data_IF_083876458293
#
_entry.id   IF_083876458293
#
_cell.length_a   1.000
_cell.length_b   1.000
_cell.length_c   1.000
_cell.angle_alpha   90.00
_cell.angle_beta   90.00
_cell.angle_gamma   90.00
#
_symmetry.space_group_name_H-M   'P 1'
#
loop_
_entity.id
_entity.type
_entity.pdbx_description
1 polymer ?
#
# COMPACT_ATOMS: atom_id res chain seq x y z
N UNK A 1 -24.58 -20.59 6.48
CA UNK A 1 -23.22 -20.62 6.43
C UNK A 1 -23.43 -18.96 5.60
N UNK A 2 -22.13 -17.95 6.39
CA UNK A 2 -21.92 -16.90 6.33
C UNK A 2 -21.85 -16.73 4.58
N UNK A 3 -22.57 -15.71 3.90
CA UNK A 3 -22.34 -15.13 2.46
C UNK A 3 -20.95 -15.22 2.19
N UNK A 4 -20.31 -14.15 3.11
CA UNK A 4 -18.76 -14.08 2.38
C UNK A 4 -17.55 -14.74 3.70
N UNK A 5 -16.71 -15.07 3.70
CA UNK A 5 -15.83 -15.57 4.45
C UNK A 5 -14.40 -14.13 4.03
N UNK A 6 -14.24 -14.03 5.40
CA UNK A 6 -13.35 -12.90 5.16
C UNK A 6 -11.85 -13.02 5.98
N UNK A 7 -10.79 -12.77 5.44
CA UNK A 7 -9.32 -13.03 6.33
C UNK A 7 -9.06 -11.85 6.99
N UNK A 8 -9.21 -11.82 8.09
CA UNK A 8 -9.07 -10.28 9.40
C UNK A 8 -7.81 -10.78 9.85
N UNK A 9 -6.89 -9.63 9.15
CA UNK A 9 -5.54 -9.06 9.47
C UNK A 9 -4.84 -8.13 10.88
N UNK A 10 -4.87 -7.80 11.60
CA UNK A 10 -5.21 -7.24 12.87
C UNK A 10 -3.97 -5.95 12.35
N UNK A 11 -2.84 -6.89 12.51
CA UNK A 11 -1.24 -6.49 12.45
C UNK A 11 -0.58 -6.47 13.35
N UNK A 12 -0.04 -5.34 13.51
CA UNK A 12 0.96 -4.42 14.74
C UNK A 12 -0.15 -3.66 15.37
N UNK A 13 0.51 -3.24 16.90
CA UNK A 13 -0.30 -2.08 17.50
C UNK A 13 -1.27 -1.31 17.81
N UNK A 14 -1.70 0.06 16.75
CA UNK A 14 -2.73 0.35 16.50
C UNK A 14 -3.96 -0.90 15.80
N UNK A 15 -3.37 -1.63 14.83
CA UNK A 15 -4.22 -2.33 13.94
C UNK A 15 -5.04 -3.25 15.04
N UNK A 16 -4.19 -3.90 15.95
CA UNK A 16 -5.07 -4.04 17.15
C UNK A 16 -6.14 -4.39 17.54
N UNK A 17 -6.32 -2.34 17.75
CA UNK A 17 -7.22 -1.90 18.63
C UNK A 17 -8.57 -1.36 17.44
N UNK A 18 -8.26 -1.08 16.47
CA UNK A 18 -9.30 -0.55 14.79
C UNK A 18 -9.61 -1.35 14.51
N UNK A 19 -9.05 -2.78 14.27
CA UNK A 19 -9.62 -3.71 12.91
C UNK A 19 -11.05 -4.23 14.19
N UNK A 20 -10.83 -4.16 15.13
CA UNK A 20 -12.12 -4.97 16.20
C UNK A 20 -13.40 -3.98 16.24
N UNK A 21 -12.71 -2.82 16.17
CA UNK A 21 -13.79 -1.62 16.07
C UNK A 21 -14.20 -1.68 14.64
N UNK A 22 -14.05 -1.94 13.67
CA UNK A 22 -14.10 -2.07 12.26
C UNK A 22 -15.21 -3.39 11.96
N UNK A 23 -14.94 -4.25 12.96
CA UNK A 23 -16.00 -5.39 12.90
C UNK A 23 -17.09 -5.57 13.35
N UNK A 24 -17.10 -4.30 14.59
CA UNK A 24 -17.82 -3.82 15.31
C UNK A 24 -19.23 -3.26 14.41
N UNK A 25 -18.42 -2.33 13.77
CA UNK A 25 -19.22 -1.37 12.68
C UNK A 25 -20.18 -2.26 11.54
N UNK A 26 -19.39 -3.28 10.82
CA UNK A 26 -19.57 -4.12 10.14
C UNK A 26 -20.85 -4.99 10.61
N UNK A 27 -20.91 -5.56 11.75
CA UNK A 27 -21.48 -6.50 12.61
C UNK A 27 -23.19 -5.65 12.43
N UNK A 28 -22.93 -4.33 12.84
CA UNK A 28 -24.13 -3.16 13.56
C UNK A 28 -24.67 -2.98 12.10
N UNK A 29 -24.38 -3.03 10.80
CA UNK A 29 -24.57 -2.85 9.38
C UNK A 29 -25.68 -3.86 8.41
N UNK A 30 -24.85 -5.37 9.53
CA UNK A 30 -25.97 -6.46 9.15
C UNK A 30 -25.09 -6.92 7.99
N UNK A 31 -23.54 -6.68 7.78
CA UNK A 31 -22.81 -7.25 6.82
C UNK A 31 -22.52 -8.92 7.23
N UNK A 32 -23.05 -10.13 6.41
CA UNK A 32 -22.81 -11.13 6.72
C UNK A 32 -21.41 -11.95 5.94
N UNK A 33 -20.65 -11.94 6.98
CA UNK A 33 -19.75 -12.35 7.07
C UNK A 33 -19.15 -13.34 8.22
N UNK A 34 -18.49 -14.80 7.58
CA UNK A 34 -17.12 -15.15 8.83
C UNK A 34 -15.95 -14.24 8.77
N UNK A 35 -15.30 -14.39 9.88
CA UNK A 35 -14.00 -13.83 9.90
C UNK A 35 -13.21 -14.57 10.21
N UNK A 36 -12.09 -14.99 9.75
CA UNK A 36 -10.98 -16.00 10.01
C UNK A 36 -9.30 -15.08 10.56
N UNK A 37 -9.18 -15.19 11.40
CA UNK A 37 -8.06 -14.55 11.93
C UNK A 37 -6.93 -14.39 10.85
N UNK A 38 -5.66 -14.02 11.07
CA UNK A 38 -4.77 -14.60 10.00
C UNK A 38 -3.26 -13.25 10.50
N UNK A 39 -2.31 -13.79 10.64
CA UNK A 39 -0.60 -13.06 11.26
C UNK A 39 -0.75 -12.44 10.29
N UNK A 40 0.03 -11.36 10.28
CA UNK A 40 0.71 -10.26 9.53
C UNK A 40 1.37 -9.43 10.01
N UNK A 41 2.97 -8.61 10.20
CA UNK A 41 3.29 -7.22 10.52
C UNK A 41 4.46 -8.17 10.90
N UNK A 42 5.10 -6.66 12.05
CA UNK A 42 6.31 -6.93 12.66
C UNK A 42 6.79 -7.95 13.94
N UNK A 43 5.25 -8.29 14.44
CA UNK A 43 5.22 -9.21 15.54
C UNK A 43 6.06 -10.73 14.81
N UNK A 44 5.34 -10.46 13.46
CA UNK A 44 6.00 -12.12 12.27
C UNK A 44 7.01 -12.19 12.49
N UNK A 45 7.68 -10.95 11.78
CA UNK A 45 9.23 -10.43 11.41
C UNK A 45 10.00 -10.84 12.18
N UNK A 46 9.67 -10.54 13.80
CA UNK A 46 10.85 -10.49 14.60
C UNK A 46 10.82 -12.12 15.00
N UNK A 47 9.65 -13.06 14.94
CA UNK A 47 9.75 -14.34 15.52
C UNK A 47 10.14 -15.45 14.69
N UNK A 48 9.76 -14.90 12.92
CA UNK A 48 9.65 -16.07 11.92
C UNK A 48 10.60 -15.45 11.12
N UNK A 49 11.25 -14.37 10.74
CA UNK A 49 11.92 -13.41 9.86
C UNK A 49 11.40 -13.39 8.69
N UNK A 50 9.96 -12.81 9.03
CA UNK A 50 8.60 -13.19 7.48
C UNK A 50 7.62 -12.08 7.91
N UNK A 51 7.32 -10.89 7.72
CA UNK A 51 6.41 -10.52 7.71
C UNK A 51 4.97 -10.63 7.03
N UNK A 52 5.27 -11.51 6.29
CA UNK A 52 3.82 -11.66 5.61
C UNK A 52 3.62 -13.54 5.68
N UNK A 53 3.82 -14.29 6.87
CA UNK A 53 3.57 -15.89 6.63
C UNK A 53 2.97 -16.37 5.33
N UNK A 54 3.28 -17.57 5.36
CA UNK A 54 2.70 -18.29 4.42
C UNK A 54 1.20 -18.87 4.59
N UNK A 55 0.78 -18.91 5.91
CA UNK A 55 -0.06 -19.37 6.03
C UNK A 55 -1.38 -18.31 5.81
N UNK A 56 -1.05 -16.79 6.15
CA UNK A 56 -1.53 -15.88 5.43
C UNK A 56 -1.63 -15.98 4.26
N UNK A 57 -0.75 -16.10 3.17
CA UNK A 57 -1.06 -15.90 2.06
C UNK A 57 -1.53 -17.00 1.66
N UNK A 58 -1.89 -18.13 2.01
CA UNK A 58 -2.46 -19.02 1.76
C UNK A 58 -4.39 -18.89 2.40
N UNK A 59 -4.47 -18.46 2.93
CA UNK A 59 -5.77 -18.01 3.07
C UNK A 59 -6.45 -16.77 2.28
N UNK A 60 -5.57 -15.90 2.36
CA UNK A 60 -6.06 -15.12 1.15
C UNK A 60 -6.09 -15.47 -0.38
N UNK A 61 -5.64 -15.93 -0.78
CA UNK A 61 -5.24 -17.01 -1.73
C UNK A 61 -6.94 -17.77 -1.64
N UNK A 62 -7.00 -18.66 -0.95
CA UNK A 62 -8.41 -19.28 -0.77
C UNK A 62 -9.69 -18.30 -0.50
N UNK A 63 -9.57 -17.01 0.42
CA UNK A 63 -10.95 -16.69 0.33
C UNK A 63 -11.11 -15.34 -0.39
N UNK A 64 -10.00 -15.03 -0.98
CA UNK A 64 -9.66 -13.78 -1.57
C UNK A 64 -10.32 -12.57 -1.33
N UNK A 65 -10.51 -12.43 -0.16
CA UNK A 65 -10.97 -10.77 0.26
C UNK A 65 -10.63 -10.94 2.24
N UNK A 66 -10.24 -10.06 2.07
CA UNK A 66 -8.97 -9.90 3.38
C UNK A 66 -9.55 -8.23 3.71
N UNK A 67 -9.86 -8.33 5.39
CA UNK A 67 -9.91 -6.88 6.02
C UNK A 67 -8.42 -6.79 6.63
N UNK A 68 -7.88 -5.71 6.78
CA UNK A 68 -6.76 -5.01 6.97
C UNK A 68 -6.31 -4.38 8.28
N UNK A 69 -5.84 -4.25 9.36
CA UNK A 69 -5.91 -2.52 10.56
C UNK A 69 -4.66 -2.22 10.25
N UNK A 70 -3.24 -2.47 10.85
CA UNK A 70 -1.85 -1.43 10.25
C UNK A 70 -0.53 -2.45 10.81
N UNK A 71 0.40 -2.13 10.40
CA UNK A 71 1.94 -2.83 10.55
C UNK A 71 2.64 -1.54 10.96
N UNK A 72 3.70 -2.08 11.60
CA UNK A 72 4.83 -1.37 12.03
C UNK A 72 5.84 -1.55 10.95
N UNK A 73 6.68 -0.23 10.02
CA UNK A 73 7.62 -0.86 8.96
C UNK A 73 9.10 -0.09 9.58
N UNK A 74 9.82 -0.88 9.22
CA UNK A 74 11.48 0.37 10.13
C UNK A 74 12.27 0.08 8.95
N UNK A 75 13.40 0.67 8.37
CA UNK A 75 14.73 0.48 7.87
C UNK A 75 15.36 -1.03 8.40
N UNK A 76 15.97 -1.63 6.94
CA UNK A 76 16.31 -2.94 6.99
C UNK A 76 17.36 -3.04 7.76
N UNK A 77 18.16 -1.93 8.36
CA UNK A 77 18.97 -2.32 9.41
C UNK A 77 18.66 -2.60 10.89
N UNK A 78 17.26 -1.69 10.87
CA UNK A 78 16.87 -1.50 12.70
C UNK A 78 16.05 -3.09 12.62
N UNK A 79 15.50 -3.45 11.42
CA UNK A 79 14.56 -4.42 11.30
C UNK A 79 15.40 -5.77 11.55
N UNK A 80 16.72 -6.02 10.67
CA UNK A 80 17.67 -7.32 11.44
C UNK A 80 17.92 -7.24 12.45
N UNK A 81 18.06 -5.91 13.51
CA UNK A 81 18.25 -5.81 14.90
C UNK A 81 17.27 -6.29 15.77
N UNK A 82 16.07 -6.49 15.43
CA UNK A 82 14.71 -6.61 16.30
C UNK A 82 14.35 -8.19 16.36
N UNK A 83 15.18 -9.10 14.84
CA UNK A 83 15.52 -10.46 15.32
C UNK A 83 15.29 -10.88 16.05
N UNK A 84 14.52 -12.01 16.59
CA UNK A 84 14.93 -12.80 17.79
C UNK A 84 16.82 -13.58 17.12
N UNK A 85 17.51 -13.72 18.24
CA UNK A 85 18.53 -14.22 18.03
C UNK A 85 18.88 -15.27 17.18
N UNK A 86 18.39 -16.21 17.30
CA UNK A 86 18.10 -17.43 16.21
C UNK A 86 18.58 -17.02 14.76
N UNK A 87 17.93 -16.51 14.55
CA UNK A 87 17.50 -15.61 12.99
C UNK A 87 18.51 -14.73 12.41
N UNK A 88 19.09 -14.30 13.65
CA UNK A 88 20.12 -12.97 12.95
C UNK A 88 21.50 -13.61 12.15
N UNK A 89 21.44 -12.75 11.52
CA UNK A 89 23.04 -13.38 10.38
C UNK A 89 22.55 -14.73 9.70
N UNK A 90 21.16 -14.65 9.42
CA UNK A 90 20.30 -16.49 8.50
C UNK A 90 20.32 -15.52 6.78
N UNK A 91 20.46 -14.51 6.58
CA UNK A 91 20.12 -13.93 5.50
C UNK A 91 18.29 -13.42 5.10
N UNK A 92 17.96 -13.28 5.98
CA UNK A 92 16.43 -12.84 6.32
C UNK A 92 16.96 -10.93 5.76
N UNK A 93 16.05 -11.26 5.27
CA UNK A 93 15.98 -9.74 4.55
C UNK A 93 14.17 -9.02 4.66
N UNK A 94 13.71 -7.63 5.73
CA UNK A 94 13.03 -7.43 5.68
C UNK A 94 12.54 -6.50 4.37
N UNK A 95 11.18 -6.97 4.01
CA UNK A 95 10.22 -6.19 2.95
C UNK A 95 8.82 -6.06 3.58
N UNK A 96 8.50 -5.01 3.13
CA UNK A 96 6.93 -4.41 3.74
C UNK A 96 5.93 -5.56 3.08
N UNK A 97 5.18 -6.47 4.45
CA UNK A 97 4.29 -7.34 3.54
C UNK A 97 3.04 -6.76 3.18
N UNK A 98 2.36 -5.53 2.99
CA UNK A 98 2.05 -4.58 2.43
C UNK A 98 2.37 -4.72 0.98
N UNK A 99 3.81 -4.62 0.56
CA UNK A 99 4.04 -4.45 -0.76
C UNK A 99 4.42 -5.69 -1.38
N UNK A 100 4.64 -6.75 -0.51
CA UNK A 100 4.61 -8.19 -1.04
C UNK A 100 3.33 -9.15 -1.46
N UNK A 101 2.26 -8.57 -0.65
CA UNK A 101 0.92 -8.45 -0.54
C UNK A 101 0.16 -8.07 -2.04
N UNK A 102 0.71 -6.93 -2.26
CA UNK A 102 0.19 -6.67 -3.53
C UNK A 102 0.86 -6.99 -4.62
N UNK A 103 2.34 -7.37 -4.74
CA UNK A 103 2.67 -8.27 -6.02
C UNK A 103 2.78 -9.68 -6.11
N UNK A 104 1.76 -10.52 -4.62
CA UNK A 104 1.06 -11.32 -4.78
C UNK A 104 0.06 -11.90 -5.40
N UNK A 105 -0.61 -11.06 -4.98
CA UNK A 105 -2.05 -10.68 -5.33
C UNK A 105 -2.08 -9.96 -6.55
N UNK A 106 -1.11 -9.24 -7.41
CA UNK A 106 -1.46 -8.50 -8.38
C UNK A 106 -2.74 -7.47 -7.99
N UNK A 107 -2.77 -6.50 -6.58
CA UNK A 107 -3.62 -5.70 -5.84
C UNK A 107 -3.31 -4.38 -6.77
N UNK A 108 -2.77 -3.72 -8.32
CA UNK A 108 -2.76 -3.09 -8.54
C UNK A 108 -3.65 -1.65 -8.62
N UNK A 109 -4.93 -2.02 -8.05
CA UNK A 109 -6.19 -0.74 -8.18
C UNK A 109 -6.00 -0.58 -6.76
N UNK A 110 -5.84 0.63 -6.09
CA UNK A 110 -6.03 1.54 -4.95
C UNK A 110 -6.99 2.09 -5.20
N UNK A 111 -8.26 1.97 -4.79
CA UNK A 111 -9.75 2.58 -4.28
C UNK A 111 -9.63 3.41 -3.69
N UNK A 112 -9.64 5.19 -3.40
CA UNK A 112 -10.03 5.72 -2.42
C UNK A 112 -10.94 6.48 -2.33
N UNK A 113 -12.09 6.55 -1.71
CA UNK A 113 -13.50 7.30 -1.67
C UNK A 113 -13.24 8.69 -0.73
N UNK A 114 -13.12 9.87 -0.96
CA UNK A 114 -13.48 10.67 -0.11
C UNK A 114 -14.90 11.68 -0.18
N UNK A 115 -15.18 11.02 1.23
CA UNK A 115 -16.72 11.74 1.12
C UNK A 115 -16.57 12.30 2.47
N UNK A 116 -17.03 14.22 2.16
CA UNK A 116 -17.15 14.95 3.38
C UNK A 116 -18.62 14.94 3.93
N UNK A 117 -18.37 14.66 5.06
CA UNK A 117 -19.99 14.63 5.76
C UNK A 117 -20.10 15.92 6.64
N UNK A 118 -21.00 16.79 5.93
CA UNK A 118 -21.60 17.77 6.33
C UNK A 118 -21.55 18.53 7.53
N UNK A 119 -21.07 19.75 8.07
CA UNK A 119 -20.68 19.91 9.67
C UNK A 119 -19.60 19.37 10.42
N UNK A 120 -19.18 18.64 9.56
CA UNK A 120 -17.79 18.12 10.88
C UNK A 120 -16.58 18.55 10.43
N UNK A 121 -16.52 19.61 12.02
CA UNK A 121 -15.54 20.24 12.36
C UNK A 121 -13.70 20.71 11.52
N UNK A 122 -13.54 19.04 11.17
CA UNK A 122 -12.44 18.69 10.08
C UNK A 122 -12.35 19.14 8.57
N UNK A 123 -13.98 19.13 7.93
CA UNK A 123 -14.16 19.46 6.65
C UNK A 123 -13.42 21.00 6.15
N UNK A 124 -13.20 20.81 5.08
CA UNK A 124 -12.35 21.82 3.96
C UNK A 124 -13.57 22.50 3.90
N UNK A 125 -12.82 24.09 4.81
CA UNK A 125 -14.01 25.44 4.40
C UNK A 125 -13.45 26.19 2.98
N UNK A 126 -13.88 26.89 2.37
CA UNK A 126 -13.24 27.29 1.17
C UNK A 126 -13.91 29.18 1.41
N UNK A 127 -13.13 29.97 1.36
CA UNK A 127 -13.27 31.20 1.92
C UNK A 127 -13.90 31.97 0.34
N UNK A 128 -14.93 32.67 0.23
CA UNK A 128 -15.78 32.87 -1.06
C UNK A 128 -15.18 34.60 -0.97
N UNK A 129 -15.37 35.06 -2.42
CA UNK A 129 -14.88 36.18 -2.90
C UNK A 129 -15.69 37.69 -2.10
N UNK A 130 -16.78 37.25 -1.96
CA UNK A 130 -17.35 38.19 -0.96
C UNK A 130 -16.77 38.00 0.49
N UNK A 131 -16.21 37.49 1.10
CA UNK A 131 -15.83 37.13 2.72
C UNK A 131 -16.34 36.59 3.61
N UNK A 132 -17.80 36.24 2.84
CA UNK A 132 -18.04 34.58 3.45
C UNK A 132 -17.11 33.44 3.46
N UNK A 133 -18.04 32.21 4.16
CA UNK A 133 -17.32 30.81 4.21
C UNK A 133 -18.15 30.01 3.34
N UNK A 134 -18.03 29.16 2.50
CA UNK A 134 -18.78 27.85 2.57
C UNK A 134 -17.97 26.50 2.54
N UNK A 135 -18.92 25.43 3.00
CA UNK A 135 -18.30 24.28 3.15
C UNK A 135 -18.81 22.89 1.35
N UNK A 136 -17.98 23.21 0.62
CA UNK A 136 -18.01 22.54 -0.15
C UNK A 136 -18.83 20.89 -0.14
N UNK A 137 -19.89 20.49 -0.52
CA UNK A 137 -19.73 18.63 -0.84
C UNK A 137 -19.02 18.58 -1.49
N UNK A 138 -18.00 17.08 -0.87
CA UNK A 138 -16.69 16.60 -1.43
C UNK A 138 -17.61 15.26 -1.30
N UNK A 139 -16.95 14.57 -2.35
CA UNK A 139 -17.69 13.33 -3.41
C UNK A 139 -16.37 12.74 -4.45
N UNK A 140 -15.61 11.95 -3.97
CA UNK A 140 -14.32 12.28 -4.54
C UNK A 140 -13.69 10.50 -4.30
N UNK A 141 -13.82 10.08 -5.54
CA UNK A 141 -12.87 8.59 -5.74
C UNK A 141 -11.80 8.93 -6.41
N UNK A 142 -10.53 8.66 -5.51
CA UNK A 142 -9.06 8.46 -6.59
C UNK A 142 -9.27 7.22 -6.66
N UNK A 143 -8.17 6.85 -7.54
CA UNK A 143 -7.90 5.29 -8.52
C UNK A 143 -6.20 5.80 -8.34
N UNK A 144 -5.41 5.05 -7.38
CA UNK A 144 -4.38 4.69 -7.65
C UNK A 144 -3.81 3.30 -8.03
N UNK A 145 -2.74 3.34 -9.13
CA UNK A 145 -1.96 2.40 -9.37
C UNK A 145 -1.16 1.96 -8.31
N UNK A 146 -0.79 0.98 -7.84
CA UNK A 146 -0.57 0.52 -6.77
C UNK A 146 1.11 -0.59 -6.41
N UNK A 147 1.29 -1.30 -7.70
CA UNK A 147 2.50 -2.23 -8.20
C UNK A 147 2.96 -1.47 -8.99
N UNK A 148 3.08 -0.57 -9.84
CA UNK A 148 4.02 0.16 -11.00
C UNK A 148 4.45 1.61 -10.44
N UNK A 149 5.29 2.39 -11.36
CA UNK A 149 5.83 3.63 -10.90
C UNK A 149 6.68 2.91 -10.10
N UNK A 150 6.67 4.09 -8.90
CA UNK A 150 7.62 3.83 -7.69
C UNK A 150 7.84 3.38 -7.17
N UNK A 151 6.71 2.12 -7.16
CA UNK A 151 6.20 1.42 -6.11
C UNK A 151 6.64 -0.06 -7.22
N UNK A 152 7.14 -0.30 -8.11
CA UNK A 152 7.96 -1.37 -9.05
C UNK A 152 9.52 -1.11 -8.31
N UNK A 153 10.46 -0.47 -7.32
CA UNK A 153 11.45 -0.68 -6.30
C UNK A 153 12.71 -1.14 -6.92
N UNK A 154 12.54 -0.07 -8.42
CA UNK A 154 14.10 -0.65 -9.37
C UNK A 154 14.70 0.67 -9.19
N UNK A 155 15.53 0.53 -8.02
CA UNK A 155 16.47 1.79 -7.53
C UNK A 155 17.89 0.79 -7.21
N UNK A 156 18.84 1.84 -7.38
CA UNK A 156 20.08 1.79 -7.27
C UNK A 156 20.65 3.10 -6.31
N UNK A 157 21.43 2.65 -5.35
CA UNK A 157 22.82 3.19 -5.00
C UNK A 157 23.41 3.06 -5.37
N UNK A 158 24.56 4.36 -5.69
CA UNK A 158 25.56 3.60 -6.12
C UNK A 158 25.28 2.73 -7.40
N UNK A 159 25.17 3.63 -8.65
CA UNK A 159 24.31 2.94 -9.93
C UNK A 159 25.32 2.53 -10.87
N UNK A 160 25.59 0.91 -11.39
CA UNK A 160 26.82 0.52 -11.45
C UNK A 160 27.05 1.15 -13.27
N UNK A 161 28.03 1.17 -13.96
CA UNK A 161 28.28 1.84 -14.74
C UNK A 161 27.32 1.61 -16.33
N UNK A 162 27.04 0.17 -16.30
CA UNK A 162 25.82 -0.02 -17.50
C UNK A 162 24.63 0.98 -17.32
N UNK A 163 24.11 1.43 -16.06
CA UNK A 163 23.32 1.83 -15.52
C UNK A 163 23.43 3.10 -16.56
N UNK A 164 24.77 3.67 -15.42
CA UNK A 164 24.91 4.95 -16.10
C UNK A 164 25.40 5.62 -17.23
N UNK A 165 25.80 4.56 -18.50
CA UNK A 165 25.84 4.84 -19.70
C UNK A 165 24.57 4.74 -20.34
N UNK A 166 23.61 3.72 -19.68
CA UNK A 166 22.01 3.70 -20.23
C UNK A 166 21.81 5.29 -20.06
N UNK A 167 21.35 5.85 -18.57
CA UNK A 167 21.41 7.17 -18.21
C UNK A 167 21.86 8.15 -19.31
N UNK A 168 22.61 8.12 -19.50
CA UNK A 168 23.64 9.24 -20.17
C UNK A 168 23.26 9.22 -21.98
N UNK A 169 22.09 8.42 -22.44
CA UNK A 169 21.83 8.74 -23.71
C UNK A 169 20.03 9.81 -23.47
N UNK A 170 19.85 9.93 -22.53
CA UNK A 170 19.06 10.92 -22.19
C UNK A 170 19.78 12.04 -22.04
N UNK A 171 18.86 13.18 -23.18
CA UNK A 171 19.89 14.49 -22.93
C UNK A 171 19.78 15.53 -21.44
N UNK A 172 18.53 15.30 -20.75
CA UNK A 172 18.25 15.52 -19.52
C UNK A 172 18.64 15.56 -18.59
N UNK A 173 19.65 13.57 -18.75
CA UNK A 173 20.56 13.14 -17.45
C UNK A 173 21.96 13.91 -17.64
N UNK A 174 22.24 14.74 -18.56
CA UNK A 174 23.46 15.29 -18.64
C UNK A 174 24.18 16.16 -17.16
N UNK A 175 23.14 16.89 -17.39
CA UNK A 175 23.45 17.58 -15.73
C UNK A 175 23.79 16.49 -14.44
N UNK A 176 23.98 15.68 -14.36
CA UNK A 176 24.55 14.31 -13.54
C UNK A 176 25.64 14.25 -14.05
N UNK A 177 25.92 13.77 -15.09
CA UNK A 177 27.31 13.08 -15.92
C UNK A 177 28.57 13.07 -14.45
N UNK A 178 28.85 14.16 -14.21
CA UNK A 178 29.63 14.16 -13.17
C UNK A 178 29.90 13.87 -12.05
N UNK A 179 28.95 13.42 -11.41
CA UNK A 179 28.20 13.39 -10.18
C UNK A 179 28.85 12.01 -9.97
N UNK A 180 29.82 11.74 -8.80
CA UNK A 180 30.67 10.37 -8.46
C UNK A 180 29.31 9.33 -8.25
N UNK A 181 29.32 8.29 -8.83
CA UNK A 181 28.79 7.17 -8.58
C UNK A 181 28.13 7.22 -7.05
N UNK A 182 29.37 7.46 -6.07
CA UNK A 182 28.85 6.94 -4.35
C UNK A 182 27.65 8.14 -4.06
N UNK A 183 27.83 9.29 -4.88
CA UNK A 183 26.96 10.33 -4.55
C UNK A 183 25.39 10.57 -5.18
N UNK A 184 25.53 9.15 -5.89
CA UNK A 184 24.24 9.44 -6.72
C UNK A 184 23.38 8.02 -6.20
N UNK A 185 21.80 8.59 -6.52
CA UNK A 185 20.83 7.35 -6.32
C UNK A 185 20.23 7.55 -7.60
N UNK A 186 19.36 6.61 -8.10
CA UNK A 186 18.88 6.29 -9.35
C UNK A 186 17.31 5.53 -9.06
N UNK A 187 16.08 5.88 -8.91
CA UNK A 187 14.91 5.45 -8.78
C UNK A 187 14.37 5.41 -10.58
N UNK A 188 13.60 4.18 -11.31
CA UNK A 188 13.52 3.88 -12.18
C UNK A 188 11.36 3.98 -11.98
N UNK A 189 11.14 4.78 -12.77
CA UNK A 189 9.53 4.67 -12.40
C UNK A 189 9.39 3.51 -13.95
N UNK A 190 8.42 2.33 -13.47
CA UNK A 190 7.73 1.50 -14.84
C UNK A 190 6.88 1.54 -14.34
N UNK A 191 6.50 2.21 -16.05
CA UNK A 191 4.63 2.12 -16.56
C UNK A 191 4.30 1.73 -17.72
N UNK A 192 3.59 0.48 -17.44
CA UNK A 192 2.98 -0.37 -18.84
C UNK A 192 1.89 0.26 -19.04
N UNK A 193 1.58 -0.05 -20.34
CA UNK A 193 0.06 -0.08 -21.29
C UNK A 193 -0.85 -0.77 -20.10
N UNK A 194 -0.86 -2.19 -20.46
CA UNK A 194 -2.03 -3.21 -19.71
C UNK A 194 -1.97 -2.08 -18.37
N UNK A 195 -1.31 -2.01 -17.44
CA UNK A 195 -1.51 -1.33 -15.78
C UNK A 195 -1.93 0.27 -16.04
N UNK A 196 -1.12 0.86 -16.75
CA UNK A 196 -2.45 1.92 -17.56
C UNK A 196 -3.76 2.04 -17.84
N UNK A 197 -3.73 1.08 -18.58
CA UNK A 197 -5.30 0.59 -19.32
C UNK A 197 -6.43 0.08 -18.49
N UNK A 198 -5.55 -0.80 -17.56
CA UNK A 198 -6.61 -1.33 -16.32
C UNK A 198 -7.49 -0.34 -15.32
N UNK A 199 -6.48 0.61 -14.78
CA UNK A 199 -6.65 1.67 -13.87
C UNK A 199 -7.54 2.28 -14.28
N UNK A 200 -7.46 3.11 -15.55
CA UNK A 200 -8.21 4.03 -16.41
C UNK A 200 -9.50 3.39 -16.62
N UNK A 201 -9.80 2.30 -17.16
CA UNK A 201 -10.95 1.45 -16.91
C UNK A 201 -11.84 1.21 -16.08
N UNK A 202 -10.76 0.95 -14.76
CA UNK A 202 -11.84 0.93 -13.68
C UNK A 202 -12.10 2.01 -13.15
N UNK A 203 -11.68 2.64 -13.53
CA UNK A 203 -12.25 4.75 -13.07
C UNK A 203 -13.42 4.64 -13.59
N UNK A 204 -13.30 4.83 -15.25
CA UNK A 204 -14.34 4.79 -15.93
C UNK A 204 -15.63 3.85 -15.69
N UNK A 205 -15.38 2.80 -15.11
CA UNK A 205 -16.98 1.94 -14.71
C UNK A 205 -17.18 1.94 -13.79
N UNK A 206 -16.61 2.52 -12.63
CA UNK A 206 -16.62 2.76 -11.44
C UNK A 206 -17.55 4.37 -11.40
N UNK A 207 -17.30 5.12 -12.06
CA UNK A 207 -18.21 6.40 -12.52
C UNK A 207 -19.09 5.97 -13.21
N UNK A 208 -19.58 5.30 -14.80
CA UNK A 208 -20.15 5.13 -14.56
C UNK A 208 -21.45 3.94 -13.72
N UNK A 209 -21.00 3.29 -12.85
CA UNK A 209 -21.59 2.34 -12.03
C UNK A 209 -22.55 3.50 -10.89
N UNK A 210 -22.02 4.74 -10.72
CA UNK A 210 -22.23 5.43 -9.55
C UNK A 210 -23.13 6.70 -10.18
N UNK A 211 -23.30 6.57 -11.79
CA UNK A 211 -23.93 7.86 -12.45
C UNK A 211 -23.27 9.14 -12.67
N UNK A 212 -21.58 9.08 -12.49
CA UNK A 212 -20.94 10.43 -12.36
C UNK A 212 -20.54 10.85 -13.90
#
# INVERSE_FOLDING_TARGET
MAKHTVVSMPGDGIGNQVLPEALRVLKAVGFDAEYIHADIGWECWINEGNALPQPTIDLLAKHKLGLFGAITSKPNKEAQSELKPELRGKGHVYYSPIVTMRQTFNLDICMRPCVGFLGNPLNYIRKRVDGGFDEPRIDTTVFRQNTEGMYAGVEWTNPPENVRAALNTHPRFKAFTSVPPADLAVSARIITRPAARRIVTAAFEYSKKRGF
#
